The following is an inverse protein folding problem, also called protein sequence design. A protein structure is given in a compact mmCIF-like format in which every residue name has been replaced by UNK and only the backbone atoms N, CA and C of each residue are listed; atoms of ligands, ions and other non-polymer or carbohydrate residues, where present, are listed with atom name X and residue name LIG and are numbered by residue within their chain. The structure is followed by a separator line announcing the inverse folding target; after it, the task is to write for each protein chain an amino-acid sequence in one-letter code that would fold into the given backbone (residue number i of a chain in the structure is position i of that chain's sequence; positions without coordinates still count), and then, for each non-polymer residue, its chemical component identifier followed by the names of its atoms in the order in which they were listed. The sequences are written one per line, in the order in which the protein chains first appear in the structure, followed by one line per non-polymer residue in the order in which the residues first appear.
data_IF_111422869213
#
_entry.id   IF_111422869213
#
_cell.length_a   1.000
_cell.length_b   1.000
_cell.length_c   1.000
_cell.angle_alpha   90.00
_cell.angle_beta   90.00
_cell.angle_gamma   90.00
#
_symmetry.space_group_name_H-M   'P 1'
#
loop_
_entity.id
_entity.type
_entity.pdbx_description
1 polymer ?
#
# COMPACT_ATOMS: atom_id res chain seq x y z
N UNK A 1 -21.60 -7.22 -9.51
CA UNK A 1 -20.76 -6.52 -9.45
C UNK A 1 -20.45 -5.80 -11.00
N UNK A 2 -20.41 -6.81 -11.69
CA UNK A 2 -19.86 -6.38 -12.95
C UNK A 2 -20.68 -5.53 -13.71
N UNK A 3 -22.12 -5.87 -13.30
CA UNK A 3 -22.96 -5.87 -14.12
C UNK A 3 -24.00 -4.11 -13.54
N UNK A 4 -23.50 -4.07 -12.11
CA UNK A 4 -24.19 -3.12 -11.13
C UNK A 4 -23.16 -1.79 -10.39
N UNK A 5 -22.87 -0.88 -11.03
CA UNK A 5 -21.31 -0.40 -11.10
C UNK A 5 -22.05 0.76 -9.74
N UNK A 6 -23.04 0.66 -8.79
CA UNK A 6 -23.90 1.54 -7.58
C UNK A 6 -24.54 2.38 -8.27
N UNK A 7 -24.08 3.31 -7.28
CA UNK A 7 -24.84 4.85 -7.27
C UNK A 7 -23.57 6.04 -7.81
N UNK A 8 -24.06 6.97 -8.63
CA UNK A 8 -23.05 8.19 -9.26
C UNK A 8 -23.51 8.68 -8.07
N UNK A 9 -21.95 9.46 -7.83
CA UNK A 9 -22.57 11.12 -7.17
C UNK A 9 -22.26 11.89 -8.09
N UNK A 10 -22.88 12.88 -7.71
CA UNK A 10 -23.14 14.01 -8.35
C UNK A 10 -21.67 14.92 -8.45
N UNK A 11 -20.60 14.16 -9.01
CA UNK A 11 -19.12 14.78 -9.13
C UNK A 11 -18.75 13.61 -10.53
N UNK A 12 -19.31 12.81 -10.86
CA UNK A 12 -19.29 11.62 -11.55
C UNK A 12 -18.64 10.59 -11.06
N UNK A 13 -17.98 10.27 -10.12
CA UNK A 13 -17.36 9.18 -9.27
C UNK A 13 -19.04 8.12 -9.02
N UNK A 14 -18.35 6.75 -9.05
CA UNK A 14 -19.01 6.03 -9.16
C UNK A 14 -19.12 5.51 -7.51
N UNK A 15 -20.21 4.68 -6.37
CA UNK A 15 -19.83 4.43 -5.61
C UNK A 15 -20.57 3.42 -5.65
N UNK A 16 -19.40 2.31 -5.14
CA UNK A 16 -19.58 1.00 -5.50
C UNK A 16 -20.38 0.78 -4.23
N UNK A 17 -21.08 -0.30 -3.81
CA UNK A 17 -21.96 -1.00 -2.72
C UNK A 17 -22.17 -2.37 -2.77
N UNK A 18 -22.41 -2.98 -2.08
CA UNK A 18 -22.93 -4.62 -2.15
C UNK A 18 -23.67 -4.77 -0.77
N UNK A 19 -24.49 -5.76 -0.96
CA UNK A 19 -25.18 -6.15 0.04
C UNK A 19 -25.50 -7.52 0.44
N UNK A 20 -25.43 -8.62 1.81
CA UNK A 20 -25.11 -10.00 2.26
C UNK A 20 -26.37 -9.72 2.36
N UNK A 21 -27.28 -10.96 2.29
CA UNK A 21 -29.23 -11.20 2.53
C UNK A 21 -28.51 -12.73 3.02
N UNK A 22 -28.94 -12.62 3.78
CA UNK A 22 -28.72 -14.11 4.50
C UNK A 22 -29.91 -15.05 4.31
N UNK A 23 -29.85 -16.11 4.63
CA UNK A 23 -30.99 -16.67 4.41
C UNK A 23 -32.08 -16.57 5.92
N UNK A 24 -31.04 -16.20 7.12
CA UNK A 24 -31.67 -15.74 8.49
C UNK A 24 -30.82 -15.00 9.13
N UNK A 25 -31.12 -13.80 9.71
CA UNK A 25 -30.63 -12.76 10.13
C UNK A 25 -30.66 -11.56 9.62
N UNK A 26 -29.48 -10.42 10.13
CA UNK A 26 -30.16 -9.08 9.68
C UNK A 26 -28.91 -8.91 8.40
N UNK A 27 -29.52 -7.56 7.46
CA UNK A 27 -29.05 -7.98 6.04
C UNK A 27 -27.45 -6.63 6.65
N UNK A 28 -26.73 -7.14 5.57
CA UNK A 28 -25.15 -6.32 5.81
C UNK A 28 -25.11 -5.78 4.37
N UNK A 29 -25.01 -4.55 4.43
CA UNK A 29 -24.25 -3.65 3.82
C UNK A 29 -23.14 -2.70 3.75
N UNK A 30 -22.52 -2.74 2.14
CA UNK A 30 -21.50 -2.38 2.59
C UNK A 30 -21.26 -1.05 1.20
N UNK A 31 -20.87 0.42 2.16
CA UNK A 31 -20.72 1.24 0.07
C UNK A 31 -19.96 2.32 0.66
N UNK A 32 -19.29 2.37 -0.18
CA UNK A 32 -18.30 3.69 -0.86
C UNK A 32 -18.70 4.88 -0.61
N UNK A 33 -18.18 5.80 0.62
CA UNK A 33 -18.27 7.28 0.05
C UNK A 33 -17.47 7.73 -0.73
N UNK A 34 -17.64 9.20 -1.42
CA UNK A 34 -17.22 9.89 -2.40
C UNK A 34 -15.42 10.36 -1.66
N UNK A 35 -14.97 9.98 -0.69
CA UNK A 35 -13.85 10.09 -0.41
C UNK A 35 -13.18 8.75 -0.38
N UNK A 36 -13.74 7.58 -0.59
CA UNK A 36 -13.16 6.74 -0.80
C UNK A 36 -13.07 5.68 0.38
N UNK A 37 -13.96 5.69 1.43
CA UNK A 37 -13.83 5.49 2.91
C UNK A 37 -15.05 4.48 2.19
N UNK A 38 -14.59 3.39 3.28
CA UNK A 38 -15.69 1.63 3.09
C UNK A 38 -16.43 1.99 4.54
N UNK A 39 -17.98 1.98 4.11
CA UNK A 39 -18.97 1.82 5.34
C UNK A 39 -19.49 0.69 5.18
N UNK A 40 -19.48 0.34 6.94
CA UNK A 40 -20.70 -1.35 7.00
C UNK A 40 -22.43 -0.32 8.16
N UNK A 41 -23.23 -1.11 7.14
CA UNK A 41 -24.51 -0.92 7.82
C UNK A 41 -25.38 -2.30 7.75
N UNK A 42 -25.39 -2.08 9.26
CA UNK A 42 -26.64 -4.05 9.45
C UNK A 42 -27.92 -3.13 9.60
N UNK A 43 -28.74 -4.02 9.07
CA UNK A 43 -30.54 -3.60 8.80
C UNK A 43 -30.77 -2.30 8.70
N UNK A 44 -29.67 -1.57 7.83
CA UNK A 44 -30.07 0.09 7.10
C UNK A 44 -30.06 0.70 8.88
N UNK A 45 -29.60 0.55 9.20
CA UNK A 45 -28.94 1.24 10.64
C UNK A 45 -28.11 2.01 9.85
N UNK A 46 -27.60 3.29 11.48
CA UNK A 46 -25.99 4.14 10.91
C UNK A 46 -24.95 3.43 10.25
N UNK A 47 -24.33 4.02 9.27
CA UNK A 47 -23.26 3.52 8.77
C UNK A 47 -22.12 3.58 10.04
N UNK A 48 -21.30 2.48 9.68
CA UNK A 48 -20.34 2.72 11.08
C UNK A 48 -18.87 2.17 9.68
N UNK A 49 -17.59 2.67 10.01
CA UNK A 49 -16.57 2.46 9.14
C UNK A 49 -16.55 1.12 9.42
N UNK A 50 -16.17 0.33 8.22
CA UNK A 50 -15.79 -1.27 7.48
C UNK A 50 -14.89 -1.72 8.72
N UNK A 51 -13.94 -1.04 9.09
CA UNK A 51 -12.22 -1.51 10.00
C UNK A 51 -13.25 -1.85 11.19
N UNK A 52 -14.48 -1.16 11.65
CA UNK A 52 -14.97 -1.50 13.00
C UNK A 52 -15.68 -2.79 13.01
N UNK A 53 -16.48 -3.12 12.01
CA UNK A 53 -16.66 -4.67 12.22
C UNK A 53 -16.07 -5.32 12.03
N UNK A 54 -15.15 -5.13 11.34
CA UNK A 54 -13.26 -5.63 10.92
C UNK A 54 -13.25 -6.78 11.84
N UNK A 55 -12.63 -5.41 12.93
CA UNK A 55 -12.24 -5.87 14.66
C UNK A 55 -13.15 -6.38 15.35
N UNK A 56 -14.20 -6.12 14.99
CA UNK A 56 -15.36 -7.01 15.55
C UNK A 56 -15.64 -8.28 15.10
N UNK A 57 -14.92 -8.53 14.30
CA UNK A 57 -14.57 -10.44 13.75
C UNK A 57 -13.52 -10.62 14.16
N UNK A 58 -12.31 -10.01 14.94
CA UNK A 58 -11.27 -10.34 15.63
C UNK A 58 -10.28 -9.85 15.09
N UNK A 59 -10.33 -9.41 13.26
CA UNK A 59 -9.17 -8.95 12.27
C UNK A 59 -8.56 -8.20 13.27
N UNK A 60 -6.93 -8.44 12.84
CA UNK A 60 -5.75 -7.67 13.54
C UNK A 60 -5.64 -6.10 12.54
N UNK A 61 -4.59 -5.38 12.55
CA UNK A 61 -4.10 -4.26 11.76
C UNK A 61 -3.76 -5.08 10.48
N UNK A 62 -2.31 -5.71 10.84
CA UNK A 62 -1.97 -6.19 10.08
C UNK A 62 -2.91 -7.14 9.01
N UNK A 63 -3.54 -7.78 9.44
CA UNK A 63 -4.34 -8.90 8.49
C UNK A 63 -5.62 -7.71 7.74
N UNK A 64 -5.87 -6.78 8.20
CA UNK A 64 -6.93 -6.15 7.09
C UNK A 64 -6.17 -5.67 6.33
N UNK A 65 -4.59 -4.98 6.75
CA UNK A 65 -3.97 -4.26 5.82
C UNK A 65 -4.10 -5.50 4.16
N UNK A 66 -2.98 -6.23 5.23
CA UNK A 66 -3.09 -7.95 3.82
C UNK A 66 -3.80 -7.78 3.31
N UNK A 67 -5.60 -7.79 3.59
CA UNK A 67 -6.07 -8.42 2.88
C UNK A 67 -7.04 -7.29 1.75
N UNK A 68 -6.54 -6.36 1.92
CA UNK A 68 -7.24 -4.87 0.89
C UNK A 68 -6.08 -4.19 0.55
N UNK A 69 -5.17 -4.45 0.49
CA UNK A 69 -3.71 -3.64 -0.06
C UNK A 69 -2.64 -4.79 -0.29
N UNK A 70 -1.84 -4.25 -1.42
CA UNK A 70 -0.12 -5.03 -1.95
C UNK A 70 0.37 -5.02 -1.04
N UNK A 71 1.50 -5.34 -1.13
CA UNK A 71 2.58 -5.33 -0.20
C UNK A 71 3.46 -5.03 -1.51
N UNK A 72 4.40 -4.29 -0.49
CA UNK A 72 6.09 -4.46 -1.53
C UNK A 72 6.70 -4.51 -0.03
N UNK A 73 7.90 -5.35 -0.57
CA UNK A 73 8.85 -5.87 0.32
C UNK A 73 10.19 -4.42 -0.05
N UNK A 74 10.95 -3.61 0.97
CA UNK A 74 12.19 -3.32 0.83
C UNK A 74 13.31 -3.61 1.66
N UNK A 75 14.23 -3.56 0.89
CA UNK A 75 15.78 -4.29 1.60
C UNK A 75 16.44 -2.61 2.02
N UNK A 76 16.56 -2.85 2.80
CA UNK A 76 17.50 -1.71 3.21
C UNK A 76 18.90 -2.13 3.16
N UNK A 77 19.79 -0.80 2.62
CA UNK A 77 21.18 -1.36 2.83
C UNK A 77 21.45 0.38 2.85
N UNK A 78 23.11 0.45 2.67
CA UNK A 78 23.20 1.97 3.68
C UNK A 78 22.89 3.56 3.49
N UNK A 79 22.93 3.66 2.14
CA UNK A 79 21.85 4.77 1.73
C UNK A 79 21.23 4.39 0.30
N UNK A 80 20.53 3.04 0.26
CA UNK A 80 19.92 2.98 -0.51
C UNK A 80 18.82 1.58 -0.10
N UNK A 81 17.72 1.73 -1.28
CA UNK A 81 16.86 0.64 -0.50
C UNK A 81 16.55 -0.42 -2.55
N UNK A 82 16.21 -1.53 -2.03
CA UNK A 82 16.22 -2.49 -2.76
C UNK A 82 14.70 -2.81 -2.59
N UNK A 83 14.18 -2.87 -4.29
CA UNK A 83 12.86 -3.26 -3.82
C UNK A 83 12.50 -4.39 -5.36
N UNK A 84 11.32 -5.18 -4.99
CA UNK A 84 11.24 -6.06 -6.41
C UNK A 84 10.30 -5.24 -7.23
N UNK A 85 10.71 -5.36 -8.37
CA UNK A 85 10.66 -4.82 -10.36
C UNK A 85 9.44 -4.80 -10.68
N UNK A 86 8.63 -4.54 -10.19
CA UNK A 86 6.96 -4.51 -10.76
C UNK A 86 6.65 -3.02 -11.74
N UNK A 87 7.06 -3.36 -13.19
CA UNK A 87 6.97 -2.09 -13.67
C UNK A 87 5.98 -1.13 -13.30
N UNK A 88 4.79 -1.95 -13.85
CA UNK A 88 3.67 -0.91 -13.31
C UNK A 88 3.38 -0.34 -12.81
N UNK A 89 3.89 -0.59 -11.37
CA UNK A 89 4.01 0.44 -10.27
C UNK A 89 4.34 1.67 -10.23
N UNK A 90 5.76 1.47 -10.89
CA UNK A 90 6.30 3.04 -11.44
C UNK A 90 5.87 4.00 -12.33
N UNK A 91 4.55 3.81 -13.06
CA UNK A 91 4.28 4.22 -14.13
C UNK A 91 3.48 5.33 -13.86
N UNK A 92 3.91 6.36 -13.62
CA UNK A 92 4.00 8.42 -13.20
C UNK A 92 4.49 8.68 -12.23
N UNK A 93 5.74 7.50 -11.89
CA UNK A 93 6.16 8.43 -10.91
C UNK A 93 7.37 9.09 -11.57
N UNK A 94 7.82 9.46 -10.38
CA UNK A 94 8.98 10.53 -10.62
C UNK A 94 9.68 10.17 -9.55
N UNK A 95 11.37 9.78 -9.95
CA UNK A 95 11.77 9.48 -9.04
C UNK A 95 13.57 10.34 -8.91
N UNK A 96 14.07 10.29 -7.53
CA UNK A 96 14.80 10.99 -7.33
C UNK A 96 16.78 10.29 -7.59
N UNK A 97 16.73 9.32 -8.40
CA UNK A 97 17.47 8.38 -8.86
C UNK A 97 17.09 8.00 -9.65
N UNK A 98 18.21 7.41 -10.84
CA UNK A 98 17.90 6.77 -11.87
C UNK A 98 18.04 5.42 -11.65
N UNK A 99 17.12 4.71 -12.60
CA UNK A 99 16.64 3.86 -12.57
C UNK A 99 17.66 2.96 -13.14
N UNK A 100 18.56 1.72 -12.95
CA UNK A 100 19.84 1.24 -13.63
C UNK A 100 19.50 -0.04 -13.26
N UNK A 101 19.78 -0.77 -14.47
CA UNK A 101 19.54 -2.55 -14.07
C UNK A 101 20.97 -3.05 -15.06
N UNK A 102 22.06 -3.45 -14.26
CA UNK A 102 22.92 -4.26 -14.75
C UNK A 102 23.65 -2.85 -15.69
N UNK A 103 24.02 -2.23 -15.29
CA UNK A 103 25.01 -0.87 -15.48
C UNK A 103 24.58 -0.14 -16.90
N UNK A 104 23.29 -0.43 -17.42
CA UNK A 104 22.34 0.59 -17.79
C UNK A 104 21.04 0.95 -17.62
N UNK A 105 21.03 2.96 -17.68
CA UNK A 105 20.79 3.88 -17.06
C UNK A 105 18.89 3.27 -18.34
N UNK A 106 17.70 3.70 -17.76
CA UNK A 106 16.59 3.34 -17.95
C UNK A 106 15.80 4.34 -17.81
N UNK A 107 15.89 4.76 -16.49
CA UNK A 107 15.16 6.14 -16.25
C UNK A 107 16.03 7.41 -15.85
N UNK A 108 16.30 8.46 -15.85
CA UNK A 108 17.13 9.25 -15.19
C UNK A 108 16.76 9.96 -14.42
N UNK A 109 17.09 10.21 -13.17
CA UNK A 109 16.75 11.08 -12.13
C UNK A 109 16.08 12.18 -12.67
N UNK A 110 14.66 12.40 -11.44
CA UNK A 110 13.68 13.21 -12.46
C UNK A 110 12.93 13.23 -13.09
N UNK A 111 12.77 12.26 -14.26
CA UNK A 111 11.89 12.10 -14.93
C UNK A 111 11.07 11.30 -14.79
N UNK A 112 9.62 11.77 -15.30
CA UNK A 112 8.90 10.90 -15.16
C UNK A 112 8.56 10.03 -15.70
N UNK A 113 8.19 8.76 -14.96
CA UNK A 113 7.85 7.46 -15.97
C UNK A 113 7.15 7.17 -17.16
N UNK A 114 7.38 6.77 -18.02
CA UNK A 114 6.65 6.32 -19.15
C UNK A 114 5.89 5.01 -19.28
N UNK A 115 4.77 4.60 -20.09
CA UNK A 115 4.78 3.66 -20.62
C UNK A 115 5.94 3.08 -21.31
N UNK A 116 6.48 3.92 -22.12
CA UNK A 116 7.78 3.29 -22.86
C UNK A 116 9.30 2.79 -21.96
N UNK A 117 9.17 3.15 -21.20
CA UNK A 117 10.06 3.05 -19.68
C UNK A 117 9.54 2.09 -19.09
N UNK A 118 8.52 1.93 -18.90
CA UNK A 118 7.57 0.20 -18.42
C UNK A 118 8.01 -1.08 -19.37
N UNK A 119 7.95 -0.48 -20.48
CA UNK A 119 8.06 -1.98 -21.64
C UNK A 119 9.81 -1.82 -21.94
N UNK A 120 10.33 -1.23 -21.96
CA UNK A 120 12.20 -1.25 -21.77
C UNK A 120 12.47 -1.91 -20.35
N UNK A 121 11.85 -1.20 -19.33
CA UNK A 121 12.01 -2.62 -18.19
C UNK A 121 11.66 -3.71 -18.15
N UNK A 122 10.15 -4.14 -18.28
CA UNK A 122 9.56 -5.64 -18.71
C UNK A 122 10.66 -6.14 -18.78
N UNK A 123 11.48 -5.88 -20.79
CA UNK A 123 11.93 -6.72 -21.14
C UNK A 123 13.30 -7.00 -20.55
N UNK A 124 13.96 -6.17 -19.65
CA UNK A 124 14.92 -6.26 -18.97
C UNK A 124 14.89 -7.33 -18.11
N UNK A 125 13.95 -7.98 -17.89
CA UNK A 125 13.95 -9.22 -17.16
C UNK A 125 14.72 -9.08 -15.63
N UNK A 126 15.05 -7.54 -14.91
CA UNK A 126 15.37 -7.43 -13.89
C UNK A 126 14.47 -7.93 -12.80
N UNK A 127 14.68 -8.31 -11.88
CA UNK A 127 13.76 -8.88 -10.68
C UNK A 127 13.78 -7.74 -9.74
N UNK A 128 15.24 -6.62 -9.18
CA UNK A 128 14.37 -5.92 -8.13
C UNK A 128 15.55 -4.50 -9.12
N UNK A 129 15.38 -3.45 -8.31
CA UNK A 129 15.88 -1.76 -8.26
C UNK A 129 16.10 -1.56 -6.92
N UNK A 130 17.35 -0.50 -7.45
CA UNK A 130 17.71 -0.02 -6.45
C UNK A 130 17.50 1.67 -5.96
N UNK A 131 16.71 2.17 -5.21
CA UNK A 131 16.11 3.69 -5.16
C UNK A 131 16.80 4.44 -4.24
N UNK A 132 16.78 5.35 -3.86
CA UNK A 132 17.02 6.29 -2.85
C UNK A 132 15.93 6.03 -1.51
N UNK A 133 16.40 6.50 -0.58
CA UNK A 133 15.91 5.95 0.58
C UNK A 133 14.79 6.88 0.80
N UNK A 134 14.69 8.25 0.35
CA UNK A 134 13.76 9.22 0.31
C UNK A 134 12.72 8.71 -0.32
N UNK A 135 12.55 7.61 -1.31
CA UNK A 135 11.27 7.16 -1.65
C UNK A 135 10.60 6.32 -0.83
N UNK A 136 10.75 5.82 0.71
CA UNK A 136 10.64 5.51 1.84
C UNK A 136 9.42 6.57 2.39
N UNK A 137 9.54 7.60 2.38
CA UNK A 137 9.35 9.02 2.85
C UNK A 137 7.77 8.91 2.61
N UNK A 138 6.42 9.16 3.40
CA UNK A 138 5.04 8.82 2.82
C UNK A 138 4.52 7.70 2.79
N UNK A 139 5.59 6.59 2.60
CA UNK A 139 5.02 5.20 2.91
C UNK A 139 4.40 5.01 3.97
N UNK A 140 3.63 3.67 4.08
CA UNK A 140 2.96 3.45 4.83
C UNK A 140 3.08 1.58 5.75
N UNK A 141 3.75 1.92 6.67
CA UNK A 141 4.12 0.06 7.26
C UNK A 141 3.08 -0.84 6.79
N UNK A 142 3.41 -1.75 6.44
CA UNK A 142 2.30 -2.97 6.24
C UNK A 142 1.74 -4.07 7.36
N UNK A 143 3.29 -4.05 8.36
CA UNK A 143 3.54 -4.53 9.16
C UNK A 143 3.99 -3.74 10.57
N UNK A 144 4.02 -4.80 11.59
CA UNK A 144 4.46 -4.46 12.97
C UNK A 144 6.11 -4.53 12.70
N UNK A 145 6.91 -3.51 12.78
CA UNK A 145 8.95 -3.79 12.71
C UNK A 145 9.09 -3.92 14.74
N UNK A 146 9.75 -5.35 14.76
CA UNK A 146 10.31 -5.66 15.89
C UNK A 146 11.48 -5.02 15.98
N UNK A 147 12.19 -5.05 17.15
CA UNK A 147 14.07 -4.63 17.80
C UNK A 147 14.13 -6.17 17.62
N UNK A 148 15.51 -6.26 16.74
CA UNK A 148 15.90 -7.40 17.34
C UNK A 148 16.51 -8.10 18.38
N UNK A 149 17.02 -7.03 19.41
CA UNK A 149 17.13 -6.58 20.47
C UNK A 149 16.62 -7.31 21.85
N UNK A 150 15.62 -6.76 21.48
CA UNK A 150 14.48 -6.84 22.98
C UNK A 150 13.08 -7.16 22.54
N UNK A 151 13.14 -8.06 21.01
CA UNK A 151 11.56 -8.07 20.70
C UNK A 151 10.44 -7.35 20.86
N UNK A 152 10.43 -6.08 21.50
CA UNK A 152 9.31 -5.38 21.41
C UNK A 152 9.33 -4.43 20.00
N UNK A 153 8.01 -3.84 19.97
CA UNK A 153 7.14 -2.74 19.06
C UNK A 153 8.10 -1.59 18.65
N UNK A 154 8.78 -1.22 17.76
CA UNK A 154 9.64 -0.54 17.72
C UNK A 154 8.09 0.81 16.66
N UNK A 155 7.86 0.02 15.45
CA UNK A 155 6.89 0.49 14.67
C UNK A 155 5.62 -0.38 14.48
N UNK A 156 4.35 0.04 14.49
CA UNK A 156 3.12 -0.79 14.57
C UNK A 156 2.35 -0.32 12.88
N UNK A 157 2.28 -1.43 12.47
CA UNK A 157 1.48 -1.33 11.28
C UNK A 157 0.66 -0.65 10.67
N UNK A 158 0.47 0.46 9.56
CA UNK A 158 -0.32 1.46 9.38
C UNK A 158 0.41 2.87 9.70
N UNK A 159 1.79 2.79 10.63
CA UNK A 159 2.46 4.31 10.64
C UNK A 159 3.17 4.05 9.35
N UNK A 160 2.64 5.78 9.08
CA UNK A 160 3.70 6.74 8.04
C UNK A 160 4.96 6.73 8.31
N UNK A 161 6.06 6.54 7.06
CA UNK A 161 6.98 6.93 7.19
C UNK A 161 7.89 8.17 6.85
N UNK A 162 8.01 8.82 7.94
CA UNK A 162 8.77 10.24 7.62
C UNK A 162 10.20 10.13 7.97
N UNK A 163 10.57 11.25 8.31
CA UNK A 163 12.33 11.17 8.32
C UNK A 163 13.02 10.83 9.65
N UNK A 164 12.04 10.99 10.60
CA UNK A 164 12.06 10.73 12.07
C UNK A 164 12.31 9.09 11.97
N UNK A 165 11.06 8.56 11.71
CA UNK A 165 10.90 7.16 11.49
C UNK A 165 12.15 6.66 10.69
N UNK A 166 12.41 7.25 9.39
CA UNK A 166 13.38 6.62 8.80
C UNK A 166 14.80 6.12 9.39
N UNK A 167 15.22 7.28 10.05
CA UNK A 167 16.23 7.53 10.94
C UNK A 167 16.48 6.21 11.97
N UNK A 168 15.47 6.34 13.08
CA UNK A 168 14.87 5.29 13.92
C UNK A 168 15.08 4.12 13.48
N UNK A 169 14.73 3.61 11.88
CA UNK A 169 14.76 2.32 11.49
C UNK A 169 16.10 1.90 10.90
N UNK A 170 16.99 2.73 10.88
CA UNK A 170 18.55 2.67 10.48
C UNK A 170 18.94 2.78 11.64
N UNK A 171 19.12 3.44 12.55
CA UNK A 171 19.64 3.13 14.05
C UNK A 171 19.42 1.87 14.73
N UNK A 172 18.26 1.25 14.58
CA UNK A 172 18.32 0.09 14.49
C UNK A 172 18.33 -1.07 13.97
N UNK A 173 18.82 -1.00 12.76
CA UNK A 173 19.59 -1.57 12.17
C UNK A 173 18.46 -2.82 11.17
N UNK A 174 17.56 -2.13 11.04
CA UNK A 174 16.37 -2.78 10.25
C UNK A 174 16.64 -3.31 8.94
N UNK A 175 17.12 -4.11 8.14
CA UNK A 175 17.41 -4.75 7.21
C UNK A 175 16.12 -5.06 6.25
N UNK A 176 14.62 -5.47 6.79
CA UNK A 176 14.26 -5.24 5.68
C UNK A 176 12.08 -4.43 6.35
N UNK A 177 11.81 -4.02 5.44
CA UNK A 177 10.36 -3.12 5.83
C UNK A 177 9.53 -3.75 4.58
N UNK A 178 8.28 -4.32 5.20
CA UNK A 178 6.82 -3.83 4.62
C UNK A 178 6.36 -2.92 4.10
N UNK A 179 5.91 -2.10 3.42
CA UNK A 179 5.29 -1.32 3.52
C UNK A 179 3.81 -1.15 2.14
N UNK A 180 2.61 -0.76 2.61
CA UNK A 180 1.41 -0.84 1.60
C UNK A 180 1.88 -0.26 -0.09
N UNK A 181 1.18 -0.73 -0.73
CA UNK A 181 1.17 -0.05 -2.14
C UNK A 181 -0.15 0.55 -2.41
#
# INVERSE_FOLDING_TARGET
YDHDKGKTHSSGKVLYSARIIPYRGSWLDFEFDPKDILFSRIDRRRKIPATIMLRALDMGTEEILSEFYDEDTFTLDKDSVKVALVPERLRGETLSVDIKVKSKTYVEAGKRITARHIKELTNSKASEISLAEEFLIGKVLSRDIFSEETGEVLFAANTEIDEEVLELIKENKIGEIKCLY
#
